data_IF_940537367020
#
_entry.id   IF_940537367020
#
_cell.length_a   1.000
_cell.length_b   1.000
_cell.length_c   1.000
_cell.angle_alpha   90.00
_cell.angle_beta   90.00
_cell.angle_gamma   90.00
#
_symmetry.space_group_name_H-M   'P 1'
#
loop_
_entity.id
_entity.type
_entity.pdbx_description
1 polymer ?
#
# COMPACT_ATOMS: atom_id res chain seq x y z
N UNK A 1 -18.60 -29.03 -25.81
CA UNK A 1 -16.97 -28.81 -24.80
C UNK A 1 -16.78 -27.51 -25.14
N UNK A 2 -16.41 -26.63 -23.79
CA UNK A 2 -16.11 -25.32 -23.63
C UNK A 2 -14.55 -25.69 -23.51
N UNK A 3 -13.63 -24.55 -23.79
CA UNK A 3 -12.21 -24.60 -23.29
C UNK A 3 -11.44 -24.88 -22.43
N UNK A 4 -10.33 -25.77 -23.01
CA UNK A 4 -9.76 -26.46 -21.04
C UNK A 4 -8.80 -25.41 -20.74
N UNK A 5 -9.26 -24.76 -19.68
CA UNK A 5 -8.47 -24.02 -19.16
C UNK A 5 -7.40 -24.37 -18.45
N UNK A 6 -6.03 -24.11 -19.19
CA UNK A 6 -5.12 -24.30 -19.26
C UNK A 6 -4.89 -23.85 -17.68
N UNK A 7 -3.78 -24.56 -16.69
CA UNK A 7 -3.33 -23.99 -15.59
C UNK A 7 -1.98 -22.73 -15.56
N UNK A 8 -2.78 -22.09 -14.95
CA UNK A 8 -1.56 -20.41 -15.37
C UNK A 8 -0.66 -20.37 -14.06
N UNK A 9 0.87 -20.84 -14.00
CA UNK A 9 1.52 -20.66 -12.84
C UNK A 9 2.00 -19.05 -13.46
N UNK A 10 2.82 -18.33 -12.27
CA UNK A 10 3.21 -16.98 -12.23
C UNK A 10 4.08 -16.98 -10.96
N UNK A 11 5.43 -16.25 -11.16
CA UNK A 11 6.58 -16.45 -9.85
C UNK A 11 6.70 -15.16 -9.68
N UNK A 12 6.88 -14.53 -8.43
CA UNK A 12 6.75 -13.28 -8.29
C UNK A 12 8.23 -12.93 -7.20
N UNK A 13 9.03 -12.27 -7.38
CA UNK A 13 9.91 -12.23 -6.46
C UNK A 13 9.89 -10.53 -5.70
N UNK A 14 10.15 -10.60 -4.17
CA UNK A 14 9.83 -8.92 -3.94
C UNK A 14 11.41 -8.62 -3.26
N UNK A 15 11.77 -7.88 -3.93
CA UNK A 15 13.11 -6.96 -3.33
C UNK A 15 12.96 -6.04 -1.87
N UNK A 16 12.64 -6.39 -1.01
CA UNK A 16 12.32 -5.56 0.02
C UNK A 16 13.69 -5.73 1.06
N UNK A 17 13.53 -4.18 1.89
CA UNK A 17 14.58 -4.24 2.75
C UNK A 17 13.82 -4.71 3.73
N UNK A 18 14.86 -5.57 4.57
CA UNK A 18 14.18 -6.24 6.34
C UNK A 18 13.22 -5.28 6.51
N UNK A 19 11.99 -5.82 6.01
CA UNK A 19 11.02 -5.33 6.45
C UNK A 19 10.13 -5.44 7.81
N UNK A 20 10.82 -6.45 8.31
CA UNK A 20 10.34 -6.77 9.79
C UNK A 20 11.22 -5.79 10.72
N UNK A 21 12.62 -5.91 10.25
CA UNK A 21 13.79 -5.22 11.40
C UNK A 21 14.06 -3.48 10.83
N UNK A 22 13.82 -3.52 9.72
CA UNK A 22 13.97 -2.11 9.20
C UNK A 22 13.41 -0.87 9.66
N UNK A 23 14.13 0.17 10.63
CA UNK A 23 13.97 1.37 11.37
C UNK A 23 13.76 2.22 10.42
N UNK A 24 14.28 2.34 8.55
CA UNK A 24 14.46 3.06 8.04
C UNK A 24 12.98 3.88 7.63
N UNK A 25 13.35 5.12 7.84
CA UNK A 25 12.12 6.26 7.27
C UNK A 25 12.23 6.48 5.79
N UNK A 26 11.11 6.52 5.01
CA UNK A 26 10.41 6.29 3.27
C UNK A 26 9.82 7.23 3.36
N UNK A 27 10.29 8.46 2.42
CA UNK A 27 9.23 9.40 1.75
C UNK A 27 9.85 10.25 0.64
N UNK A 28 8.73 10.89 0.03
CA UNK A 28 9.01 11.54 -1.01
C UNK A 28 10.29 12.15 -1.93
N UNK A 29 11.12 11.52 -2.90
CA UNK A 29 12.44 12.25 -3.33
C UNK A 29 11.81 13.15 -4.04
N UNK A 30 12.31 14.35 -3.72
CA UNK A 30 11.37 15.27 -4.43
C UNK A 30 10.62 16.80 -4.45
N UNK A 31 10.63 17.39 -4.40
CA UNK A 31 9.51 18.75 -4.20
C UNK A 31 8.27 19.58 -5.17
N UNK A 32 7.09 19.54 -4.44
CA UNK A 32 6.50 19.41 -3.23
C UNK A 32 6.54 17.86 -3.03
N UNK A 33 6.66 17.64 -2.03
CA UNK A 33 6.04 16.11 -1.11
C UNK A 33 4.47 16.03 -1.09
N UNK A 34 4.10 15.44 -1.49
CA UNK A 34 2.59 14.45 -1.53
C UNK A 34 2.13 13.63 -0.21
N UNK A 35 3.18 13.04 -0.35
CA UNK A 35 2.94 11.58 1.00
C UNK A 35 3.79 12.32 2.09
N UNK A 36 3.77 12.01 3.31
CA UNK A 36 4.94 12.09 4.93
C UNK A 36 5.75 11.12 5.01
N UNK A 37 7.04 11.54 5.41
CA UNK A 37 7.71 10.40 5.97
C UNK A 37 7.41 9.38 6.63
N UNK A 38 7.57 7.79 6.28
CA UNK A 38 6.32 6.98 7.41
C UNK A 38 8.27 5.50 7.67
N UNK A 39 8.03 4.65 8.61
CA UNK A 39 8.33 3.57 7.98
C UNK A 39 8.20 2.47 7.45
N UNK A 40 8.44 1.53 7.36
CA UNK A 40 7.44 0.04 6.12
C UNK A 40 6.85 -0.34 7.64
N UNK A 41 7.22 -0.73 8.86
CA UNK A 41 6.00 -1.13 9.51
C UNK A 41 5.08 -0.44 10.17
N UNK A 42 4.63 0.93 9.24
CA UNK A 42 3.53 1.92 10.06
C UNK A 42 2.77 1.71 8.83
N UNK A 43 3.54 1.69 7.52
CA UNK A 43 2.84 1.05 6.21
C UNK A 43 2.15 0.06 6.10
N UNK A 44 2.37 -1.42 6.60
CA UNK A 44 2.14 -2.72 6.99
C UNK A 44 1.13 -2.76 8.34
N UNK A 45 1.06 -2.08 9.51
CA UNK A 45 0.38 -1.98 10.26
C UNK A 45 -0.77 -1.51 9.88
N UNK A 46 -0.81 -0.35 8.69
CA UNK A 46 -2.07 -0.03 8.32
C UNK A 46 -2.57 -1.07 7.23
N UNK A 47 -2.04 -1.59 5.91
CA UNK A 47 -2.01 -2.53 5.21
C UNK A 47 -2.58 -3.36 5.55
N UNK A 48 -1.94 -4.36 6.74
CA UNK A 48 -2.85 -5.56 7.60
C UNK A 48 -3.95 -4.82 7.90
N UNK A 49 -3.93 -4.09 9.06
CA UNK A 49 -5.44 -3.75 9.63
C UNK A 49 -6.31 -3.40 8.71
N UNK A 50 -6.28 -2.85 7.18
CA UNK A 50 -7.66 -2.37 6.37
C UNK A 50 -8.11 -3.81 6.32
N UNK A 51 -7.47 -5.01 6.49
CA UNK A 51 -8.38 -6.27 6.12
C UNK A 51 -9.13 -6.26 4.55
N UNK A 52 -9.41 -7.16 4.21
CA UNK A 52 -10.30 -7.39 3.10
C UNK A 52 -11.94 -6.81 2.80
N UNK A 53 -12.11 -6.26 3.91
CA UNK A 53 -13.12 -5.46 4.58
C UNK A 53 -13.84 -4.33 3.37
N UNK A 54 -14.09 -4.20 2.72
CA UNK A 54 -14.70 -3.67 1.27
C UNK A 54 -14.56 -2.14 1.19
N UNK A 55 -13.76 -1.74 1.86
CA UNK A 55 -13.25 -0.15 1.30
C UNK A 55 -12.22 0.03 0.08
N UNK A 56 -12.80 -0.81 -1.02
CA UNK A 56 -12.74 -0.33 -2.05
C UNK A 56 -11.99 0.60 -2.40
N UNK A 57 -12.13 1.62 -2.22
CA UNK A 57 -11.88 2.75 -2.58
C UNK A 57 -11.07 3.73 -2.36
N UNK A 58 -10.34 3.34 -0.89
CA UNK A 58 -9.59 4.17 -0.70
C UNK A 58 -7.82 3.74 -0.51
N UNK A 59 -7.11 4.21 -1.59
CA UNK A 59 -5.86 3.86 -1.73
C UNK A 59 -5.36 3.74 -0.32
N UNK A 60 -4.22 2.76 0.01
CA UNK A 60 -4.08 2.37 1.23
C UNK A 60 -2.64 3.55 1.73
N UNK A 61 -2.19 4.19 0.45
CA UNK A 61 -1.18 5.17 1.00
C UNK A 61 -2.24 6.98 1.20
N UNK A 62 -3.56 6.65 1.07
CA UNK A 62 -4.26 8.33 1.22
C UNK A 62 -4.21 8.53 2.68
N UNK A 63 -3.95 7.02 3.74
CA UNK A 63 -3.58 7.96 5.24
C UNK A 63 -2.25 8.43 5.44
N UNK A 64 -1.32 8.63 4.75
CA UNK A 64 -0.19 8.94 4.54
C UNK A 64 -0.04 10.60 3.80
N UNK A 65 -1.32 10.62 3.18
CA UNK A 65 -0.88 11.84 2.10
C UNK A 65 -1.07 13.18 3.21
N UNK A 66 -0.41 14.48 2.72
CA UNK A 66 0.17 15.02 3.21
C UNK A 66 -1.65 16.35 3.84
N UNK A 67 -2.23 16.52 3.18
CA UNK A 67 -3.73 16.47 2.89
C UNK A 67 -4.64 15.73 2.67
N UNK A 68 -5.24 15.57 3.94
CA UNK A 68 -6.22 14.30 3.57
C UNK A 68 -7.43 15.13 2.79
N UNK A 69 -7.90 14.49 1.61
CA UNK A 69 -9.03 14.88 1.32
C UNK A 69 -10.14 14.60 1.94
N UNK A 70 -11.04 15.97 1.72
CA UNK A 70 -12.59 16.11 2.82
C UNK A 70 -13.27 14.49 2.60
N UNK A 71 -13.69 14.44 4.05
CA UNK A 71 -14.20 13.54 3.78
C UNK A 71 -15.63 14.05 2.71
N UNK A 72 -16.13 12.95 1.83
CA UNK A 72 -17.49 13.69 0.88
C UNK A 72 -18.58 13.77 1.80
N UNK A 73 -19.02 14.98 1.95
CA UNK A 73 -19.96 15.07 2.62
C UNK A 73 -21.43 14.23 1.93
N UNK A 74 -22.11 13.67 2.79
CA UNK A 74 -23.16 12.76 2.49
C UNK A 74 -25.06 13.72 2.33
#
# INVERSE_FOLDING_TARGET
>A
MGPKSTARVSVAAFCSADVIRSTRVYGPIGDPPLYRSITIREYLAHFLKKGTDGQLGRHTLDRFLLRQPAPAAT
#
